data_IF_146295892612
#
_entry.id   IF_146295892612
#
_cell.length_a   1.000
_cell.length_b   1.000
_cell.length_c   1.000
_cell.angle_alpha   90.00
_cell.angle_beta   90.00
_cell.angle_gamma   90.00
#
_symmetry.space_group_name_H-M   'P 1'
#
loop_
_entity.id
_entity.type
_entity.pdbx_description
1 polymer ?
#
# COMPACT_ATOMS: atom_id res chain seq x y z
N UNK A 1 17.26 -4.12 -5.97
CA UNK A 1 15.58 -4.32 -5.17
C UNK A 1 16.20 -3.21 -3.94
N UNK A 2 15.67 -1.98 -4.15
CA UNK A 2 16.13 -0.37 -3.47
C UNK A 2 15.42 -0.52 -1.98
N UNK A 3 15.52 -0.91 -0.87
CA UNK A 3 14.90 -1.25 0.45
C UNK A 3 14.59 0.78 0.86
N UNK A 4 15.11 1.06 0.82
CA UNK A 4 15.28 2.77 1.20
C UNK A 4 14.27 3.32 0.58
N UNK A 5 13.09 2.95 -0.77
CA UNK A 5 12.22 3.56 -1.14
C UNK A 5 11.01 2.83 -1.54
N UNK A 6 11.25 1.48 -1.12
CA UNK A 6 10.20 0.60 -1.16
C UNK A 6 9.72 0.31 0.16
N UNK A 7 8.41 1.18 0.55
CA UNK A 7 7.77 0.95 2.05
C UNK A 7 7.55 -0.52 2.81
N UNK A 8 7.20 -1.61 1.42
CA UNK A 8 7.35 -2.95 1.79
C UNK A 8 5.74 -3.30 2.69
N UNK A 9 5.60 -4.56 2.58
CA UNK A 9 4.04 -4.95 2.62
C UNK A 9 3.55 -4.30 4.22
N UNK A 10 4.50 -4.27 5.03
CA UNK A 10 4.15 -4.22 6.43
C UNK A 10 3.22 -2.71 6.70
N UNK A 11 4.48 -1.78 5.89
CA UNK A 11 4.16 -0.42 6.10
C UNK A 11 2.97 0.28 4.98
N UNK A 12 2.81 -0.75 3.37
CA UNK A 12 1.89 -0.43 2.78
C UNK A 12 0.26 -1.22 3.36
N UNK A 13 0.44 -2.09 4.38
CA UNK A 13 -0.70 -2.68 4.69
C UNK A 13 -1.69 -1.63 5.86
N UNK A 14 -0.45 -1.00 6.77
CA UNK A 14 -0.76 0.29 7.87
C UNK A 14 -1.10 1.43 7.42
N UNK A 15 -0.55 1.93 5.79
CA UNK A 15 -1.18 2.91 5.40
C UNK A 15 -2.47 2.56 4.66
N UNK A 16 -2.98 1.22 3.90
CA UNK A 16 -4.38 1.24 3.55
C UNK A 16 -5.34 0.98 4.76
N UNK A 17 -4.82 0.80 5.89
CA UNK A 17 -5.36 0.85 6.98
C UNK A 17 -6.18 2.37 7.18
N UNK A 18 -5.48 3.09 7.37
CA UNK A 18 -5.93 4.53 7.53
C UNK A 18 -6.97 5.04 6.21
N UNK A 19 -6.06 4.85 4.95
CA UNK A 19 -6.83 5.48 3.40
C UNK A 19 -8.09 4.62 3.59
N UNK A 20 -8.79 3.39 4.14
CA UNK A 20 -10.22 2.92 4.31
C UNK A 20 -10.97 3.28 5.14
N UNK A 21 -10.23 3.80 6.50
CA UNK A 21 -10.71 4.31 7.81
C UNK A 21 -11.86 5.66 7.45
N UNK A 22 -12.82 5.46 7.57
CA UNK A 22 -14.01 6.32 7.07
C UNK A 22 -14.02 7.80 7.90
N UNK A 23 -13.46 6.97 9.37
CA UNK A 23 -12.98 8.43 10.39
C UNK A 23 -11.81 9.17 10.17
N UNK A 24 -11.00 8.49 9.26
CA UNK A 24 -9.26 9.59 8.92
C UNK A 24 -10.19 10.19 7.65
N UNK A 25 -9.61 11.90 7.89
CA UNK A 25 -9.79 12.75 7.38
C UNK A 25 -8.43 13.20 6.69
N UNK A 26 -7.52 12.37 6.74
CA UNK A 26 -6.35 12.91 5.68
C UNK A 26 -6.06 11.90 4.44
N UNK A 27 -6.98 11.28 4.13
CA UNK A 27 -7.24 10.27 3.25
C UNK A 27 -6.05 10.67 1.98
N UNK A 28 -6.88 11.90 1.05
CA UNK A 28 -5.97 12.41 0.36
C UNK A 28 -4.42 13.13 0.31
N UNK A 29 -4.25 13.73 1.87
CA UNK A 29 -2.77 13.67 2.20
C UNK A 29 -1.83 11.93 2.06
N UNK A 30 -2.39 11.39 3.12
CA UNK A 30 -1.59 10.26 2.97
C UNK A 30 -1.82 9.44 1.68
N UNK A 31 -2.59 9.36 0.83
CA UNK A 31 -2.20 8.81 -0.84
C UNK A 31 -1.32 9.69 -1.46
N UNK A 32 -1.53 11.24 -1.67
CA UNK A 32 -0.82 11.74 -2.07
C UNK A 32 1.59 11.13 -1.38
N UNK A 33 1.70 11.31 -0.28
CA UNK A 33 2.52 10.48 0.31
C UNK A 33 2.80 9.02 -0.66
N UNK A 34 1.94 8.91 -1.67
CA UNK A 34 2.41 7.02 -1.96
C UNK A 34 2.60 7.25 -3.17
N UNK A 35 2.37 8.79 -3.89
CA UNK A 35 2.34 9.13 -5.44
C UNK A 35 3.95 8.97 -5.74
N UNK A 36 4.36 7.94 -5.69
CA UNK A 36 5.50 8.12 -6.06
C UNK A 36 6.04 6.12 -6.88
N UNK A 37 6.91 6.37 -8.20
CA UNK A 37 7.34 5.68 -8.63
C UNK A 37 7.70 4.11 -7.95
N UNK A 38 8.53 4.19 -6.43
CA UNK A 38 9.22 3.54 -5.55
C UNK A 38 7.86 2.99 -4.30
N UNK A 39 7.62 3.97 -3.61
CA UNK A 39 6.53 3.41 -2.64
C UNK A 39 6.02 2.50 -2.69
N UNK A 40 5.03 2.24 -3.56
CA UNK A 40 3.79 1.26 -3.98
C UNK A 40 4.34 0.20 -4.76
N UNK A 41 4.77 1.09 -6.24
CA UNK A 41 4.67 0.47 -7.86
C UNK A 41 6.07 -1.07 -7.80
N UNK A 42 6.96 -1.04 -6.40
CA UNK A 42 8.34 -1.75 -6.50
C UNK A 42 7.45 -3.02 -5.82
N UNK A 43 5.94 -3.03 -5.86
CA UNK A 43 5.50 -4.72 -5.39
C UNK A 43 5.21 -5.26 -6.63
N UNK A 44 5.49 -6.78 -7.06
CA UNK A 44 5.62 -7.32 -8.04
C UNK A 44 4.48 -8.50 -8.15
N UNK A 45 3.54 -8.39 -6.98
CA UNK A 45 2.61 -9.54 -7.00
C UNK A 45 3.09 -11.15 -6.48
N UNK A 46 5.00 -11.00 -5.95
CA UNK A 46 5.27 -11.87 -5.36
C UNK A 46 4.35 -13.29 -4.28
N UNK A 47 3.74 -12.51 -3.19
CA UNK A 47 2.64 -13.42 -2.41
C UNK A 47 3.40 -13.87 -1.59
N UNK A 48 4.60 -13.55 -1.55
CA UNK A 48 5.45 -13.78 -0.19
C UNK A 48 5.01 -13.47 1.25
N UNK A 49 4.72 -12.32 1.10
CA UNK A 49 4.24 -11.45 2.71
C UNK A 49 3.19 -12.31 3.03
N UNK A 50 2.17 -12.61 1.81
CA UNK A 50 0.87 -13.38 2.36
C UNK A 50 1.00 -14.83 3.35
N UNK A 51 1.91 -15.46 2.29
CA UNK A 51 2.76 -17.09 2.63
C UNK A 51 3.24 -16.64 3.93
N UNK A 52 3.99 -15.90 4.75
CA UNK A 52 4.81 -16.11 5.58
C UNK A 52 3.87 -14.88 6.83
N UNK A 53 2.69 -14.72 6.53
CA UNK A 53 2.41 -13.54 7.69
C UNK A 53 2.21 -14.43 8.86
N UNK A 54 2.67 -14.45 9.97
CA UNK A 54 1.65 -16.00 11.10
C UNK A 54 0.36 -14.68 11.57
N UNK A 55 -0.17 -13.71 11.42
CA UNK A 55 -1.61 -13.19 12.05
C UNK A 55 -2.57 -13.71 10.65
N UNK A 56 -1.79 -14.62 9.63
CA UNK A 56 -2.84 -14.60 8.29
C UNK A 56 -3.64 -13.55 7.40
N UNK A 57 -2.96 -12.49 7.40
CA UNK A 57 -3.39 -11.27 6.96
C UNK A 57 -2.68 -11.34 5.12
N UNK A 58 -3.73 -10.36 4.84
CA UNK A 58 -3.20 -10.38 2.98
C UNK A 58 -2.70 -8.59 2.58
N UNK A 59 -1.45 -8.47 2.53
CA UNK A 59 -0.94 -7.37 2.22
C UNK A 59 -0.50 -6.72 1.22
N UNK A 60 -1.06 -8.17 0.26
CA UNK A 60 -0.76 -8.00 -1.39
C UNK A 60 -1.81 -7.54 -1.64
N UNK A 61 -3.05 -7.58 -1.17
CA UNK A 61 -4.73 -7.52 -1.37
C UNK A 61 -4.37 -5.42 -1.40
N UNK A 62 -3.84 -5.47 0.25
CA UNK A 62 -4.19 -3.69 0.37
C UNK A 62 -3.68 -3.08 -0.38
N UNK A 63 -2.24 -3.61 -0.60
CA UNK A 63 -1.64 -3.02 -1.43
C UNK A 63 -2.17 -2.67 -3.09
N UNK A 64 -3.11 -3.71 -3.69
CA UNK A 64 -3.66 -3.35 -5.03
C UNK A 64 -4.67 -2.18 -4.99
N UNK A 65 -5.69 -2.19 -3.56
CA UNK A 65 -6.33 -1.36 -3.06
C UNK A 65 -5.50 -0.15 -3.28
N UNK A 66 -4.70 0.66 -3.05
CA UNK A 66 -4.54 1.44 -2.63
C UNK A 66 -3.78 1.79 -4.36
N UNK A 67 -2.80 0.97 -5.39
CA UNK A 67 -2.81 1.08 -6.56
C UNK A 67 -4.31 1.68 -7.32
N UNK A 68 -5.32 1.02 -6.88
CA UNK A 68 -6.87 1.58 -8.15
C UNK A 68 -7.18 3.14 -7.11
N UNK A 69 -6.55 2.93 -6.25
CA UNK A 69 -7.02 4.37 -5.62
C UNK A 69 -6.40 5.61 -6.36
N UNK A 70 -4.51 5.49 -6.31
CA UNK A 70 -3.85 6.27 -6.83
C UNK A 70 -4.14 6.43 -8.50
N UNK A 71 -4.98 5.40 -9.01
CA UNK A 71 -5.15 5.26 -10.57
C UNK A 71 -6.46 6.23 -10.53
N UNK A 72 -7.24 6.21 -9.59
CA UNK A 72 -8.50 7.13 -9.97
C UNK A 72 -8.26 8.17 -9.37
N UNK A 73 -7.22 8.57 -8.67
CA UNK A 73 -6.86 10.39 -8.33
C UNK A 73 -6.18 11.14 -9.59
N UNK A 74 -5.17 10.02 -10.45
CA UNK A 74 -4.67 10.27 -11.61
C UNK A 74 -5.56 10.90 -12.86
N UNK A 75 -6.35 10.84 -13.18
CA UNK A 75 -7.29 11.10 -13.63
C UNK A 75 -8.02 12.48 -14.27
#
# INVERSE_FOLDING_TARGET
WNPDKFIGPAGLLQAYRFLADTRDTAAVERLAGLDDPFSVFRCRGIMNCVSVCPKGLNPTRAIGHIRTMLVAEGT
#
